data_IF_280589882590
#
_entry.id   IF_280589882590
#
_cell.length_a   1.000
_cell.length_b   1.000
_cell.length_c   1.000
_cell.angle_alpha   90.00
_cell.angle_beta   90.00
_cell.angle_gamma   90.00
#
_symmetry.space_group_name_H-M   'P 1'
#
loop_
_entity.id
_entity.type
_entity.pdbx_description
1 polymer ?
#
# COMPACT_ATOMS: atom_id res chain seq x y z
N UNK A 1 20.23 -11.48 -5.26
CA UNK A 1 20.35 -12.55 -6.02
C UNK A 1 20.08 -13.96 -5.59
N UNK A 2 20.43 -14.94 -5.58
CA UNK A 2 20.11 -16.29 -4.68
C UNK A 2 20.23 -16.73 -3.67
N UNK A 3 19.60 -16.78 -2.98
CA UNK A 3 20.05 -17.05 -1.30
C UNK A 3 21.21 -18.36 -1.25
N UNK A 4 21.90 -17.44 -0.15
CA UNK A 4 23.45 -18.44 0.20
C UNK A 4 24.51 -18.38 -1.07
N UNK A 5 23.82 -16.75 -1.93
CA UNK A 5 25.16 -16.86 -3.37
C UNK A 5 25.49 -15.56 -2.81
N UNK A 6 25.82 -14.85 -2.28
CA UNK A 6 26.14 -13.83 -1.76
C UNK A 6 25.19 -12.64 -2.48
N UNK A 7 24.02 -12.42 -2.50
CA UNK A 7 23.21 -11.99 -3.10
C UNK A 7 22.94 -10.37 -2.44
N UNK A 8 23.91 -9.74 -3.64
CA UNK A 8 23.09 -8.29 -3.01
C UNK A 8 21.91 -7.30 -3.54
N UNK A 9 22.03 -6.08 -2.87
CA UNK A 9 21.00 -5.32 -3.34
C UNK A 9 21.85 -4.07 -4.72
N UNK A 10 20.63 -4.35 -5.41
CA UNK A 10 21.19 -3.18 -6.45
C UNK A 10 20.28 -1.56 -7.19
N UNK A 11 20.51 -1.10 -7.41
CA UNK A 11 19.77 -0.24 -7.81
C UNK A 11 19.95 0.99 -9.49
N UNK A 12 19.08 0.80 -9.53
CA UNK A 12 19.40 1.62 -11.45
C UNK A 12 18.22 3.17 -11.21
N UNK A 13 18.72 3.97 -11.84
CA UNK A 13 17.60 4.81 -11.94
C UNK A 13 16.68 5.23 -13.76
N UNK A 14 15.60 5.39 -13.92
CA UNK A 14 15.22 5.44 -14.89
C UNK A 14 15.61 6.93 -15.81
N UNK A 15 16.08 6.98 -16.79
CA UNK A 15 16.60 8.50 -17.33
C UNK A 15 15.67 8.63 -18.75
N UNK A 16 15.40 10.02 -19.40
CA UNK A 16 15.25 9.80 -20.81
C UNK A 16 15.35 9.20 -21.74
N UNK A 17 16.53 8.17 -21.43
CA UNK A 17 17.08 7.75 -22.53
C UNK A 17 17.59 6.29 -22.06
N UNK A 18 16.82 5.96 -21.14
CA UNK A 18 16.39 4.32 -20.42
C UNK A 18 16.94 3.77 -18.95
N UNK A 19 17.54 3.07 -18.60
CA UNK A 19 17.49 2.78 -17.42
C UNK A 19 19.23 2.95 -17.27
N UNK A 20 19.70 3.40 -16.30
CA UNK A 20 21.63 3.46 -15.78
C UNK A 20 21.84 2.31 -15.74
N UNK A 21 23.21 2.00 -16.18
CA UNK A 21 23.43 0.69 -15.27
C UNK A 21 23.19 0.42 -13.59
N UNK A 22 22.81 -0.54 -13.28
CA UNK A 22 22.25 -1.35 -12.03
C UNK A 22 24.04 -0.83 -11.36
N UNK A 23 24.00 -0.03 -10.35
CA UNK A 23 25.09 0.01 -9.28
C UNK A 23 24.84 -0.98 -7.81
N UNK A 24 25.60 -1.12 -7.42
CA UNK A 24 25.64 -2.09 -5.55
C UNK A 24 25.41 -0.95 -4.69
N UNK A 25 24.13 -1.75 -4.09
CA UNK A 25 23.74 -0.41 -2.68
C UNK A 25 24.35 -0.71 -1.52
N UNK A 26 25.90 -0.39 -1.81
CA UNK A 26 27.21 -0.66 -1.12
C UNK A 26 27.18 -0.31 0.59
N UNK A 27 26.30 0.86 0.70
CA UNK A 27 25.94 1.19 2.10
C UNK A 27 24.94 0.58 2.25
N UNK A 28 24.17 -0.48 1.77
CA UNK A 28 23.31 -1.83 2.58
C UNK A 28 23.69 -2.84 2.94
N UNK A 29 24.21 -3.23 1.30
CA UNK A 29 24.91 -4.39 0.68
C UNK A 29 26.02 -5.16 2.24
N UNK A 30 26.08 -6.33 3.04
CA UNK A 30 27.21 -6.71 3.64
C UNK A 30 27.72 -7.94 3.03
N UNK A 31 29.09 -7.85 2.65
CA UNK A 31 29.77 -8.71 2.30
C UNK A 31 29.68 -10.34 2.61
N UNK A 32 29.68 -10.82 3.91
CA UNK A 32 29.36 -11.75 4.42
C UNK A 32 27.80 -12.02 4.81
N UNK A 33 26.81 -11.55 3.89
CA UNK A 33 25.60 -11.93 4.09
C UNK A 33 25.03 -11.99 2.44
N UNK A 34 23.61 -12.35 2.82
CA UNK A 34 22.69 -11.87 1.48
C UNK A 34 21.88 -11.17 1.82
N UNK A 35 21.67 -10.38 0.80
CA UNK A 35 20.69 -9.22 1.14
C UNK A 35 19.14 -8.76 -0.08
N UNK A 36 18.05 -9.70 0.34
CA UNK A 36 17.26 -9.64 -0.60
C UNK A 36 15.81 -9.19 -0.70
N UNK A 37 15.00 -9.31 -1.63
CA UNK A 37 13.83 -8.52 -1.10
C UNK A 37 13.69 -7.04 -1.19
N UNK A 38 14.68 -6.04 -1.78
CA UNK A 38 14.37 -4.67 -1.19
C UNK A 38 12.46 -4.16 -1.91
N UNK A 39 12.27 -3.52 -0.77
CA UNK A 39 10.82 -3.16 -0.71
C UNK A 39 10.80 -1.51 -0.58
N UNK A 40 11.14 -0.55 -1.31
CA UNK A 40 11.35 0.72 -0.60
C UNK A 40 9.87 1.27 -0.16
N UNK A 41 9.83 2.13 1.33
CA UNK A 41 8.30 3.01 1.61
C UNK A 41 8.39 3.82 0.40
N UNK A 42 6.49 3.79 0.91
CA UNK A 42 5.96 4.60 -0.41
C UNK A 42 6.60 6.08 -0.44
N UNK A 43 7.20 6.61 0.77
CA UNK A 43 7.66 7.90 0.73
C UNK A 43 9.22 7.82 -0.45
N UNK A 44 9.53 6.88 -0.28
CA UNK A 44 11.26 6.62 -0.33
C UNK A 44 11.97 6.86 0.50
N UNK A 45 11.58 6.76 1.64
CA UNK A 45 12.19 7.15 2.74
C UNK A 45 13.40 6.36 3.65
N UNK A 46 12.29 5.22 3.49
CA UNK A 46 13.18 4.15 3.72
C UNK A 46 13.39 2.49 2.86
N UNK A 47 14.24 2.13 3.02
CA UNK A 47 14.29 0.36 2.24
C UNK A 47 14.29 -0.40 2.86
N UNK A 48 13.64 -1.37 2.90
CA UNK A 48 12.77 -2.18 4.02
C UNK A 48 13.62 -3.87 3.27
N UNK A 49 14.11 -5.16 3.60
CA UNK A 49 14.57 -5.88 2.89
C UNK A 49 14.70 -7.34 4.03
N UNK A 50 15.45 -8.28 3.20
CA UNK A 50 15.49 -9.14 4.31
C UNK A 50 17.04 -9.91 4.46
N UNK A 51 17.65 -10.53 5.45
CA UNK A 51 18.73 -10.43 5.35
C UNK A 51 19.45 -11.56 6.38
N UNK A 52 20.43 -12.37 6.02
CA UNK A 52 20.99 -13.30 6.96
C UNK A 52 22.27 -12.28 7.73
N UNK A 53 22.39 -11.18 7.93
CA UNK A 53 23.72 -10.32 8.29
C UNK A 53 24.21 -10.60 10.14
N UNK A 54 24.98 -10.52 10.05
CA UNK A 54 25.07 -10.88 11.89
C UNK A 54 24.34 -9.55 12.51
N UNK A 55 23.97 -10.18 13.68
CA UNK A 55 22.63 -8.98 14.73
C UNK A 55 21.14 -9.55 14.70
N UNK A 56 20.97 -10.08 13.45
CA UNK A 56 19.88 -10.84 13.53
C UNK A 56 19.53 -11.70 14.60
N UNK A 57 18.08 -12.55 14.66
CA UNK A 57 17.61 -13.48 15.50
C UNK A 57 17.56 -14.73 15.11
N UNK A 58 17.17 -15.47 13.62
CA UNK A 58 17.05 -16.39 13.08
C UNK A 58 17.85 -16.80 12.05
N UNK A 59 17.54 -16.76 10.80
CA UNK A 59 18.25 -17.19 9.37
C UNK A 59 18.13 -16.23 8.92
N UNK A 60 17.04 -15.82 8.25
CA UNK A 60 17.33 -14.31 7.67
C UNK A 60 15.77 -13.45 8.74
N UNK A 61 16.26 -12.13 8.24
CA UNK A 61 15.76 -11.32 9.19
C UNK A 61 15.21 -10.09 8.89
N UNK A 62 14.10 -9.35 9.10
CA UNK A 62 13.64 -8.22 8.05
C UNK A 62 14.65 -6.70 8.90
N UNK A 63 15.01 -6.18 8.09
CA UNK A 63 15.78 -5.39 8.47
C UNK A 63 15.53 -3.86 7.83
N UNK A 64 15.76 -2.55 7.85
CA UNK A 64 15.55 -1.41 7.41
C UNK A 64 16.86 -0.42 7.46
N UNK A 65 16.95 0.17 6.14
CA UNK A 65 17.61 1.42 5.99
C UNK A 65 16.86 2.55 6.31
N UNK A 66 17.45 3.41 6.79
CA UNK A 66 16.75 4.98 6.08
C UNK A 66 17.49 5.73 5.34
N UNK A 67 17.07 6.35 4.61
CA UNK A 67 17.68 7.47 4.00
C UNK A 67 17.83 8.54 4.80
N UNK A 68 19.47 9.28 5.03
CA UNK A 68 19.78 10.69 5.31
C UNK A 68 19.17 11.79 4.31
N UNK A 69 19.33 12.98 4.85
CA UNK A 69 18.65 14.29 4.70
C UNK A 69 19.40 14.79 2.90
N UNK A 70 21.29 13.99 3.23
CA UNK A 70 21.36 14.27 2.28
C UNK A 70 21.59 13.37 0.75
N UNK A 71 20.09 12.65 1.49
CA UNK A 71 19.74 11.54 0.24
C UNK A 71 21.26 9.81 0.11
N UNK A 72 21.63 9.95 0.88
CA UNK A 72 22.82 8.51 1.35
C UNK A 72 22.01 7.99 2.07
N UNK A 73 22.22 6.20 2.28
CA UNK A 73 21.60 5.66 2.83
C UNK A 73 22.18 5.24 4.62
N UNK A 74 21.48 5.10 5.24
CA UNK A 74 22.06 5.01 6.66
C UNK A 74 22.03 3.37 7.42
N UNK A 75 23.20 3.06 8.55
CA UNK A 75 23.61 1.66 8.19
C UNK A 75 21.96 0.80 8.71
N UNK A 76 22.00 0.08 8.27
CA UNK A 76 20.85 -0.85 8.02
C UNK A 76 20.39 -1.37 9.80
N UNK A 77 18.95 -1.33 10.28
CA UNK A 77 18.66 -1.55 11.58
C UNK A 77 17.67 -3.05 11.55
N UNK A 78 17.90 -3.59 12.13
CA UNK A 78 16.97 -4.85 12.59
C UNK A 78 15.71 -4.36 12.79
N UNK A 79 14.50 -5.08 12.73
CA UNK A 79 13.19 -4.83 13.32
C UNK A 79 12.74 -5.42 14.57
N UNK A 80 14.02 -6.54 14.91
CA UNK A 80 14.04 -6.28 16.30
C UNK A 80 13.16 -7.81 16.88
N UNK A 81 12.85 -8.33 17.94
CA UNK A 81 12.46 -9.43 18.12
C UNK A 81 10.55 -9.45 18.60
N UNK A 82 10.06 -8.70 17.93
CA UNK A 82 8.67 -8.02 17.79
C UNK A 82 8.04 -8.66 16.53
N UNK A 83 9.02 -8.47 15.66
CA UNK A 83 9.30 -8.75 14.18
C UNK A 83 9.85 -10.05 14.10
N UNK A 84 10.74 -9.91 14.12
CA UNK A 84 11.81 -11.05 13.52
C UNK A 84 11.66 -12.10 14.93
N UNK A 85 12.15 -13.20 14.53
CA UNK A 85 12.44 -14.95 15.29
C UNK A 85 13.17 -15.62 15.31
N UNK A 86 13.62 -16.78 15.76
CA UNK A 86 14.37 -17.31 15.94
C UNK A 86 14.94 -18.34 14.02
N UNK A 87 13.81 -18.21 13.62
CA UNK A 87 13.06 -18.98 12.17
C UNK A 87 13.16 -17.53 10.92
N UNK A 88 12.75 -18.00 10.07
CA UNK A 88 12.94 -17.52 8.56
C UNK A 88 11.82 -15.58 8.69
N UNK A 89 12.32 -14.83 8.35
CA UNK A 89 11.72 -13.64 7.76
C UNK A 89 11.81 -13.31 6.48
N UNK A 90 10.57 -13.54 5.45
CA UNK A 90 11.01 -12.52 4.06
C UNK A 90 9.79 -11.81 3.03
N UNK A 91 9.91 -11.43 2.57
CA UNK A 91 9.34 -11.30 1.39
C UNK A 91 8.13 -10.22 2.12
N UNK A 92 8.94 -9.28 2.51
CA UNK A 92 7.99 -7.82 3.37
C UNK A 92 7.81 -6.65 2.06
N UNK A 93 5.93 -6.34 2.40
CA UNK A 93 5.32 -5.88 1.66
C UNK A 93 4.57 -4.59 2.45
N UNK A 94 4.87 -3.37 1.98
CA UNK A 94 4.48 -2.74 2.96
C UNK A 94 2.82 -1.93 2.44
N UNK A 95 2.15 -1.21 3.23
CA UNK A 95 0.70 -0.73 2.56
C UNK A 95 1.14 0.87 3.10
N UNK A 96 -0.15 1.23 2.37
CA UNK A 96 0.08 3.06 2.39
C UNK A 96 0.08 3.68 3.89
N UNK A 97 1.25 4.66 3.41
CA UNK A 97 2.07 5.52 4.67
C UNK A 97 3.30 4.80 5.43
N UNK A 98 3.22 3.55 5.04
CA UNK A 98 4.21 2.26 5.91
C UNK A 98 3.72 2.51 7.19
N UNK A 99 2.45 2.35 7.49
CA UNK A 99 1.83 1.98 8.97
C UNK A 99 1.25 0.60 9.40
N UNK A 100 2.09 -0.30 8.50
CA UNK A 100 1.20 -1.91 8.60
C UNK A 100 2.52 -2.28 7.62
N UNK A 101 3.04 -3.58 7.69
CA UNK A 101 4.12 -4.18 7.18
C UNK A 101 3.31 -5.76 6.85
N UNK A 102 3.51 -6.13 5.92
CA UNK A 102 3.09 -7.88 5.59
C UNK A 102 4.69 -8.88 5.28
N UNK A 103 4.71 -9.67 5.87
CA UNK A 103 5.79 -10.66 5.52
C UNK A 103 5.25 -12.04 5.59
N UNK A 104 6.13 -12.86 4.99
CA UNK A 104 6.00 -14.49 5.07
C UNK A 104 7.27 -14.82 6.41
N UNK A 105 6.69 -15.64 7.28
CA UNK A 105 7.35 -16.39 8.20
C UNK A 105 7.23 -17.91 8.26
N UNK A 106 8.29 -18.87 8.56
CA UNK A 106 8.06 -20.02 8.72
C UNK A 106 8.34 -20.28 10.62
N UNK A 107 8.14 -19.28 11.43
CA UNK A 107 7.62 -19.75 12.46
C UNK A 107 6.54 -20.36 12.79
N UNK A 108 6.99 -21.47 14.05
CA UNK A 108 5.53 -22.62 14.18
C UNK A 108 4.35 -21.90 14.73
N UNK A 109 3.73 -22.25 14.33
CA UNK A 109 2.13 -22.01 14.43
C UNK A 109 2.03 -22.00 15.93
N UNK A 110 1.21 -21.66 16.97
CA UNK A 110 0.59 -21.70 18.04
C UNK A 110 0.58 -23.37 18.34
N UNK A 111 1.55 -24.23 19.21
CA UNK A 111 1.38 -25.88 19.57
C UNK A 111 2.03 -26.54 18.83
N UNK A 112 2.53 -25.90 17.61
CA UNK A 112 3.54 -26.60 16.75
C UNK A 112 5.08 -26.72 17.74
N UNK A 113 5.75 -27.26 18.14
CA UNK A 113 7.37 -27.64 18.48
C UNK A 113 8.00 -27.99 17.81
N UNK A 114 8.79 -27.37 16.02
CA UNK A 114 9.67 -27.60 15.55
C UNK A 114 10.50 -26.93 15.79
N UNK A 115 11.66 -27.42 15.88
CA UNK A 115 13.08 -26.69 16.43
C UNK A 115 13.18 -25.59 14.97
N UNK A 116 14.04 -24.97 15.46
CA UNK A 116 14.23 -23.75 14.25
C UNK A 116 15.31 -24.17 13.54
N UNK A 117 15.40 -24.40 12.40
CA UNK A 117 15.66 -24.71 11.21
C UNK A 117 17.46 -24.60 11.00
N UNK A 118 18.21 -25.70 11.45
CA UNK A 118 19.75 -25.57 11.47
C UNK A 118 20.16 -25.39 10.05
N UNK A 119 19.37 -25.22 9.06
CA UNK A 119 19.84 -25.39 7.56
C UNK A 119 19.11 -23.68 7.07
N UNK A 120 20.11 -22.64 6.87
CA UNK A 120 20.37 -20.96 7.37
C UNK A 120 19.42 -21.06 5.67
N UNK A 121 19.50 -22.56 4.72
CA UNK A 121 19.52 -22.40 3.33
C UNK A 121 17.78 -22.11 2.76
N UNK A 122 16.80 -22.70 3.08
CA UNK A 122 15.56 -22.40 2.92
C UNK A 122 14.93 -20.91 2.67
N UNK A 123 15.31 -20.08 2.51
CA UNK A 123 15.48 -18.50 2.59
C UNK A 123 13.69 -17.90 2.10
N UNK A 124 13.42 -18.48 1.30
CA UNK A 124 12.36 -18.56 0.24
C UNK A 124 11.52 -19.60 -0.13
N UNK A 125 10.14 -19.24 0.11
CA UNK A 125 9.77 -20.71 -0.73
C UNK A 125 9.62 -20.95 -1.85
N UNK A 126 11.34 -20.60 -2.76
CA UNK A 126 11.65 -20.87 -3.77
C UNK A 126 12.42 -22.35 -3.41
N UNK A 127 13.33 -22.28 -2.49
CA UNK A 127 14.76 -22.92 -2.31
C UNK A 127 14.16 -24.01 -1.33
N UNK A 128 13.08 -24.52 -0.98
CA UNK A 128 12.75 -25.77 -0.46
C UNK A 128 10.66 -25.77 -0.44
N UNK A 129 10.56 -26.57 -1.45
CA UNK A 129 9.07 -26.24 -2.07
C UNK A 129 8.43 -27.80 -0.89
N UNK A 130 9.25 -28.39 -0.44
CA UNK A 130 8.99 -29.52 0.93
C UNK A 130 8.55 -29.18 2.11
N UNK A 131 9.20 -27.94 2.84
CA UNK A 131 9.15 -27.30 3.68
C UNK A 131 7.76 -26.63 3.69
N UNK A 132 7.09 -27.09 4.47
CA UNK A 132 5.49 -26.61 4.76
C UNK A 132 4.91 -25.90 5.93
N UNK A 133 5.14 -24.77 6.08
CA UNK A 133 5.14 -23.44 7.15
C UNK A 133 5.42 -22.25 6.70
N UNK A 134 5.59 -22.09 5.51
CA UNK A 134 5.59 -20.71 5.82
C UNK A 134 4.04 -20.01 5.68
N UNK A 135 3.56 -19.32 6.91
CA UNK A 135 2.63 -18.42 6.76
C UNK A 135 2.50 -16.75 6.63
N UNK A 136 1.53 -15.80 6.07
CA UNK A 136 1.45 -14.80 6.07
C UNK A 136 1.46 -14.30 7.13
N UNK A 137 2.21 -13.06 7.72
CA UNK A 137 2.18 -12.06 9.05
C UNK A 137 1.81 -10.90 8.65
N UNK A 138 1.04 -9.82 9.38
CA UNK A 138 1.04 -8.54 9.49
C UNK A 138 1.70 -8.10 10.94
N UNK A 139 2.25 -6.94 10.77
CA UNK A 139 2.95 -6.17 11.56
C UNK A 139 2.34 -4.77 11.73
N UNK A 140 2.12 -3.58 12.62
CA UNK A 140 1.64 -2.84 12.50
C UNK A 140 3.47 -1.64 12.87
N UNK A 141 3.42 -0.88 11.86
CA UNK A 141 4.70 0.05 11.81
C UNK A 141 4.57 1.45 12.64
N UNK A 142 5.15 1.79 13.65
CA UNK A 142 5.05 3.40 14.43
C UNK A 142 6.25 3.71 14.63
N UNK A 143 6.62 4.88 15.48
CA UNK A 143 7.46 5.57 15.38
C UNK A 143 8.61 5.04 16.75
N UNK A 144 7.42 4.25 17.56
CA UNK A 144 8.48 3.63 18.81
C UNK A 144 8.59 1.82 17.79
N UNK A 145 9.06 1.81 16.62
CA UNK A 145 9.25 0.57 15.77
C UNK A 145 7.97 -0.40 15.67
N UNK A 146 8.22 -1.92 15.14
CA UNK A 146 7.31 -2.33 14.47
C UNK A 146 6.60 -3.10 15.90
N UNK A 147 5.12 -3.74 15.70
CA UNK A 147 4.20 -4.09 16.87
C UNK A 147 4.57 -5.61 16.80
N UNK A 148 3.87 -5.96 17.10
CA UNK A 148 3.49 -7.37 17.27
C UNK A 148 3.15 -8.08 16.14
N UNK A 149 3.28 -9.58 15.22
CA UNK A 149 2.61 -9.53 14.22
C UNK A 149 1.69 -10.57 15.05
N UNK A 150 0.89 -10.75 13.62
CA UNK A 150 -0.36 -11.47 13.75
C UNK A 150 -0.40 -12.30 12.54
N UNK A 151 -0.40 -13.38 12.82
CA UNK A 151 -0.89 -14.56 11.57
C UNK A 151 -2.47 -14.00 10.92
N UNK A 152 -1.93 -14.03 9.43
CA UNK A 152 -3.03 -14.01 8.11
C UNK A 152 -4.29 -15.45 8.43
N UNK A 153 -4.64 -15.70 9.40
CA UNK A 153 -5.21 -17.03 9.54
C UNK A 153 -6.55 -16.94 8.72
N UNK A 154 -6.78 -15.97 7.82
CA UNK A 154 -7.95 -16.01 6.72
C UNK A 154 -7.56 -16.38 5.61
N UNK A 155 -6.12 -16.17 5.53
CA UNK A 155 -5.03 -16.45 3.85
C UNK A 155 -4.65 -17.63 4.20
N UNK A 156 -4.07 -17.82 5.28
CA UNK A 156 -2.93 -19.28 5.77
C UNK A 156 -3.88 -20.65 5.89
N UNK A 157 -3.09 -21.53 5.31
CA UNK A 157 -3.47 -22.70 5.17
C UNK A 157 -2.43 -23.94 5.28
N UNK A 158 -2.44 -24.90 5.51
CA UNK A 158 -1.71 -25.95 5.79
C UNK A 158 -0.08 -26.30 4.65
N UNK A 159 -0.24 -25.39 3.99
CA UNK A 159 0.20 -25.40 2.77
C UNK A 159 1.16 -23.86 2.85
N UNK A 160 2.23 -23.58 2.01
CA UNK A 160 2.70 -22.59 2.03
C UNK A 160 2.05 -21.37 1.56
N UNK A 161 2.52 -20.06 2.13
CA UNK A 161 1.92 -18.57 1.78
C UNK A 161 3.09 -17.87 2.00
N UNK A 162 3.56 -16.67 1.06
CA UNK A 162 4.66 -16.08 0.87
C UNK A 162 4.67 -15.11 -0.39
N UNK A 163 5.63 -14.48 -0.66
CA UNK A 163 6.14 -13.14 -0.97
C UNK A 163 4.70 -12.21 -1.41
N UNK A 164 3.97 -11.39 -0.18
CA UNK A 164 2.94 -10.73 -0.27
C UNK A 164 3.40 -9.25 -1.20
N UNK A 165 2.38 -8.64 -1.82
CA UNK A 165 2.15 -7.63 -2.18
C UNK A 165 0.97 -6.59 -1.26
N UNK A 166 0.86 -5.49 -1.75
CA UNK A 166 -0.01 -4.71 -0.98
C UNK A 166 -0.23 -3.98 -1.78
N UNK A 167 -1.70 -3.38 -2.30
CA UNK A 167 -1.66 -2.13 -3.11
C UNK A 167 -1.98 -1.26 -2.39
N UNK A 168 -1.70 0.23 -3.20
CA UNK A 168 -1.04 1.14 -1.93
C UNK A 168 -1.58 1.96 -1.23
N UNK A 169 -3.48 1.26 -1.42
CA UNK A 169 -4.30 1.69 -0.25
C UNK A 169 -4.88 0.67 0.69
N UNK A 170 -4.29 -0.32 0.62
CA UNK A 170 -4.18 -1.27 1.56
C UNK A 170 -5.31 -2.86 1.61
N UNK A 171 -5.92 -2.35 0.33
CA UNK A 171 -7.42 -2.85 -0.12
C UNK A 171 -7.39 -4.25 -0.39
N UNK A 172 -5.93 -4.75 -1.33
CA UNK A 172 -6.26 -5.88 -1.80
C UNK A 172 -4.56 -6.19 -1.24
N UNK A 173 -4.26 -7.43 -0.95
CA UNK A 173 -3.32 -8.54 -0.37
C UNK A 173 -3.25 -9.36 -1.58
N UNK A 174 -2.00 -9.84 -2.60
CA UNK A 174 -1.36 -10.07 -3.55
C UNK A 174 -0.36 -11.31 -2.94
N UNK A 175 -0.12 -12.92 -3.09
CA UNK A 175 0.58 -13.54 -2.58
C UNK A 175 0.65 -14.42 -3.30
N UNK A 176 1.55 -15.28 -2.84
CA UNK A 176 1.80 -16.86 -3.71
C UNK A 176 1.43 -17.87 -2.90
N UNK A 177 0.73 -19.25 -3.39
CA UNK A 177 0.92 -20.03 -2.40
C UNK A 177 0.75 -21.58 -3.24
N UNK A 178 1.21 -22.40 -2.55
CA UNK A 178 1.32 -23.85 -3.53
C UNK A 178 0.02 -24.90 -3.03
N UNK A 179 -1.37 -23.67 -2.25
CA UNK A 179 -2.58 -24.82 -1.95
C UNK A 179 -3.40 -25.40 -3.12
N UNK A 180 -3.80 -26.30 -2.63
CA UNK A 180 -4.59 -27.47 -3.61
C UNK A 180 -5.89 -26.25 -4.04
N UNK A 181 -5.36 -26.57 -5.89
CA UNK A 181 -6.56 -26.70 -6.68
C UNK A 181 -6.17 -25.19 -7.31
N UNK A 182 -4.89 -24.87 -7.52
CA UNK A 182 -4.22 -23.62 -8.01
C UNK A 182 -4.10 -24.55 -9.72
N UNK A 183 -3.12 -23.84 -10.47
CA UNK A 183 -2.49 -24.28 -11.73
C UNK A 183 -1.46 -25.14 -11.82
N UNK A 184 -0.84 -25.23 -10.66
CA UNK A 184 0.61 -25.94 -10.40
C UNK A 184 1.24 -25.65 -9.36
N UNK A 185 2.70 -25.15 -9.33
CA UNK A 185 3.36 -25.79 -8.04
C UNK A 185 3.03 -24.10 -7.32
N UNK A 186 3.77 -23.16 -7.17
CA UNK A 186 2.92 -21.74 -6.73
C UNK A 186 2.18 -21.01 -7.68
N UNK A 187 0.88 -20.81 -6.98
CA UNK A 187 -0.01 -19.60 -7.83
C UNK A 187 0.25 -18.49 -7.34
N UNK A 188 -0.32 -17.21 -8.38
CA UNK A 188 -0.88 -16.09 -7.54
C UNK A 188 -1.89 -15.98 -7.28
N UNK A 189 -2.68 -15.22 -5.28
CA UNK A 189 -3.62 -15.50 -5.45
C UNK A 189 -3.68 -13.77 -4.62
N UNK A 190 -4.98 -13.48 -4.74
CA UNK A 190 -5.03 -12.03 -4.38
C UNK A 190 -6.21 -12.35 -2.98
N UNK A 191 -6.50 -11.81 -1.87
CA UNK A 191 -7.58 -11.51 -1.47
C UNK A 191 -7.88 -9.81 -0.81
N UNK A 192 -9.27 -9.18 -1.26
CA UNK A 192 -9.65 -7.85 -0.43
C UNK A 192 -9.48 -7.77 0.60
N UNK A 193 -9.09 -6.62 1.33
CA UNK A 193 -9.24 -6.82 2.80
C UNK A 193 -10.26 -5.90 2.98
N UNK A 194 -10.95 -6.18 4.16
CA UNK A 194 -12.01 -5.60 4.58
C UNK A 194 -11.54 -5.42 6.26
N UNK A 195 -13.28 -4.28 7.01
CA UNK A 195 -12.90 -4.15 8.40
C UNK A 195 -13.05 -4.99 9.14
N UNK A 196 -13.10 -6.04 8.32
CA UNK A 196 -13.26 -7.58 9.51
C UNK A 196 -12.43 -8.47 9.11
N UNK A 197 -11.29 -8.23 8.82
CA UNK A 197 -10.53 -9.57 7.53
C UNK A 197 -10.53 -9.33 6.29
N UNK A 198 -10.21 -10.07 5.65
CA UNK A 198 -10.05 -10.52 4.18
C UNK A 198 -10.79 -11.44 3.43
N UNK A 199 -11.08 -10.64 2.69
CA UNK A 199 -12.34 -11.93 1.67
C UNK A 199 -11.19 -13.38 1.28
N UNK A 200 -12.30 -14.15 0.80
CA UNK A 200 -11.60 -15.33 0.50
C UNK A 200 -10.35 -15.10 -0.53
N UNK A 201 -9.81 -16.23 -0.76
CA UNK A 201 -8.42 -15.87 -1.38
C UNK A 201 -9.05 -16.25 -3.38
N UNK A 202 -8.79 -15.32 -3.72
CA UNK A 202 -9.07 -15.14 -5.57
C UNK A 202 -7.67 -15.45 -5.98
N UNK A 203 -7.82 -17.03 -6.67
CA UNK A 203 -6.83 -17.25 -7.59
C UNK A 203 -7.14 -16.26 -8.97
N UNK A 204 -5.87 -15.99 -9.34
CA UNK A 204 -5.14 -14.89 -10.55
C UNK A 204 -5.68 -15.74 -12.09
N UNK A 205 -6.08 -16.91 -12.62
CA UNK A 205 -5.97 -17.60 -13.47
C UNK A 205 -5.28 -17.84 -14.31
N UNK A 206 -5.54 -18.97 -15.29
CA UNK A 206 -4.43 -19.46 -16.17
C UNK A 206 -3.89 -18.50 -17.45
N UNK A 207 -4.27 -16.66 -16.98
CA UNK A 207 -3.92 -15.86 -17.73
C UNK A 207 -2.20 -15.57 -17.06
N UNK A 208 -2.33 -15.43 -15.88
CA UNK A 208 -1.68 -15.41 -14.98
C UNK A 208 -0.34 -16.38 -14.57
N UNK A 209 -0.99 -17.36 -14.00
CA UNK A 209 -1.07 -18.73 -13.42
C UNK A 209 -0.69 -19.54 -14.23
N UNK A 210 -0.05 -20.63 -14.43
CA UNK A 210 0.66 -21.66 -14.71
C UNK A 210 1.01 -22.84 -14.34
N UNK A 211 1.49 -23.89 -15.11
CA UNK A 211 1.57 -25.33 -14.54
C UNK A 211 2.94 -25.36 -13.49
N UNK A 212 3.73 -24.09 -14.12
CA UNK A 212 5.15 -23.70 -13.41
C UNK A 212 5.07 -22.85 -11.76
N UNK A 213 5.82 -22.53 -11.35
CA UNK A 213 5.87 -21.37 -10.33
C UNK A 213 5.69 -19.99 -10.61
N UNK A 214 4.77 -19.29 -9.90
CA UNK A 214 4.68 -17.72 -10.28
C UNK A 214 4.92 -17.39 -8.45
N UNK A 215 5.50 -16.66 -8.83
CA UNK A 215 6.11 -15.78 -7.36
C UNK A 215 6.46 -14.20 -7.37
N UNK A 216 6.80 -13.62 -6.28
CA UNK A 216 7.18 -12.15 -5.90
C UNK A 216 6.29 -11.45 -6.95
N UNK A 217 5.31 -11.52 -6.66
CA UNK A 217 4.14 -10.42 -7.56
C UNK A 217 4.55 -9.16 -6.86
N UNK A 218 4.52 -7.71 -7.80
CA UNK A 218 4.93 -6.61 -7.72
C UNK A 218 3.83 -5.48 -8.21
N UNK A 219 2.91 -4.58 -7.22
CA UNK A 219 2.14 -4.00 -7.97
C UNK A 219 2.81 -2.53 -8.86
N UNK A 220 2.38 -2.58 -9.78
CA UNK A 220 2.91 -1.24 -10.80
C UNK A 220 1.35 -0.28 -11.40
N UNK A 221 1.98 0.94 -11.21
CA UNK A 221 0.53 1.76 -11.72
C UNK A 221 -0.46 1.55 -10.83
N UNK A 222 -0.07 1.70 -9.62
CA UNK A 222 -1.70 1.60 -8.34
C UNK A 222 -2.33 0.56 -8.71
N UNK A 223 -1.99 -0.57 -9.14
CA UNK A 223 -2.39 -2.07 -8.83
C UNK A 223 -2.67 -2.69 -10.84
N UNK A 224 -2.67 -1.34 -11.57
CA UNK A 224 -2.87 -1.71 -12.69
C UNK A 224 -2.03 -2.64 -13.56
N UNK A 225 -1.21 -2.55 -13.01
CA UNK A 225 -0.41 -3.66 -13.59
C UNK A 225 0.59 -4.67 -12.31
N UNK A 226 1.29 -5.96 -12.57
CA UNK A 226 1.20 -6.85 -11.94
C UNK A 226 2.93 -7.28 -12.53
N UNK A 227 3.47 -6.71 -11.97
CA UNK A 227 5.38 -7.89 -12.18
C UNK A 227 4.91 -9.12 -11.24
N UNK A 228 5.51 -10.18 -11.97
CA UNK A 228 5.78 -11.34 -10.76
C UNK A 228 7.10 -11.98 -12.08
N UNK A 229 7.31 -13.16 -10.91
CA UNK A 229 8.68 -13.98 -11.45
C UNK A 229 8.21 -15.11 -11.54
N UNK A 230 8.42 -15.87 -12.89
CA UNK A 230 8.50 -17.53 -13.40
C UNK A 230 9.43 -17.83 -13.57
N UNK A 231 9.57 -19.33 -13.15
CA UNK A 231 9.84 -20.34 -13.93
C UNK A 231 9.45 -21.18 -14.87
N UNK A 232 8.06 -20.59 -15.20
CA UNK A 232 7.40 -21.24 -17.16
C UNK A 232 8.47 -20.82 -18.02
N UNK A 233 8.68 -21.97 -19.25
CA UNK A 233 9.74 -21.62 -20.23
C UNK A 233 9.24 -20.07 -20.66
N UNK A 234 10.29 -19.90 -21.46
CA UNK A 234 10.32 -18.96 -22.38
C UNK A 234 9.53 -19.71 -23.45
N UNK A 235 8.55 -19.07 -24.03
CA UNK A 235 8.51 -19.16 -25.68
C UNK A 235 9.20 -18.47 -26.09
N UNK A 236 9.48 -19.31 -27.17
CA UNK A 236 10.67 -19.03 -28.04
C UNK A 236 9.89 -17.97 -29.47
N UNK A 237 10.11 -17.03 -29.80
CA UNK A 237 9.19 -16.55 -30.66
C UNK A 237 9.61 -17.16 -32.27
N UNK A 238 10.55 -17.79 -32.30
CA UNK A 238 11.29 -18.42 -33.10
C UNK A 238 11.24 -20.31 -32.66
N UNK A 239 11.13 -21.62 -33.46
CA UNK A 239 11.21 -22.65 -33.44
C UNK A 239 12.89 -23.00 -33.06
N UNK A 240 13.80 -21.96 -33.70
CA UNK A 240 14.72 -22.13 -34.32
C UNK A 240 16.05 -21.04 -33.41
N UNK A 241 15.31 -20.29 -32.36
CA UNK A 241 15.85 -18.96 -32.18
C UNK A 241 17.19 -20.09 -30.93
N UNK A 242 18.51 -19.83 -31.03
CA UNK A 242 19.64 -20.26 -30.41
C UNK A 242 19.04 -19.36 -28.58
N UNK A 243 18.47 -20.57 -27.49
CA UNK A 243 18.30 -20.12 -26.20
C UNK A 243 18.94 -18.69 -26.34
N UNK A 244 18.59 -18.41 -25.12
CA UNK A 244 19.72 -16.89 -25.04
C UNK A 244 20.70 -17.14 -24.41
N UNK A 245 22.13 -16.80 -25.30
CA UNK A 245 23.08 -17.93 -24.33
C UNK A 245 23.83 -16.79 -23.04
N UNK A 246 23.02 -16.02 -22.78
CA UNK A 246 23.49 -15.11 -22.01
C UNK A 246 23.68 -15.48 -20.04
N UNK A 247 22.67 -16.56 -19.61
CA UNK A 247 22.15 -17.31 -18.46
C UNK A 247 21.98 -18.25 -19.07
N UNK A 248 22.61 -19.59 -19.32
CA UNK A 248 22.31 -20.51 -19.58
C UNK A 248 22.66 -21.21 -17.82
N UNK A 249 21.27 -21.68 -16.84
CA UNK A 249 21.28 -22.54 -15.70
C UNK A 249 22.39 -23.57 -15.75
N UNK A 250 23.27 -23.94 -14.66
CA UNK A 250 23.51 -25.40 -14.84
C UNK A 250 22.75 -26.28 -14.28
N UNK A 251 22.92 -27.25 -15.04
CA UNK A 251 22.00 -28.93 -15.32
C UNK A 251 21.34 -28.91 -13.57
N UNK A 252 20.07 -28.89 -13.35
CA UNK A 252 19.89 -28.83 -12.20
C UNK A 252 19.29 -27.49 -11.63
N UNK A 253 19.35 -26.55 -12.19
CA UNK A 253 19.24 -25.03 -11.72
C UNK A 253 17.68 -24.45 -12.49
N UNK A 254 16.92 -24.09 -11.77
CA UNK A 254 15.16 -23.40 -11.83
C UNK A 254 16.13 -22.36 -12.05
N UNK A 255 15.37 -21.27 -13.63
CA UNK A 255 15.40 -20.09 -13.80
C UNK A 255 14.19 -19.46 -13.67
N UNK A 256 14.37 -18.26 -13.39
CA UNK A 256 13.23 -17.43 -12.86
C UNK A 256 13.07 -16.38 -14.00
N UNK A 257 12.32 -15.96 -15.05
CA UNK A 257 12.01 -15.13 -15.36
C UNK A 257 10.89 -14.24 -15.27
N UNK A 258 11.18 -12.53 -15.51
CA UNK A 258 10.18 -11.32 -14.93
C UNK A 258 9.12 -11.34 -15.84
N UNK A 259 7.83 -11.52 -15.28
CA UNK A 259 6.39 -11.61 -15.95
C UNK A 259 5.82 -10.14 -15.90
N UNK A 260 5.04 -9.51 -16.88
CA UNK A 260 4.25 -8.83 -16.43
C UNK A 260 2.58 -9.05 -16.95
N UNK A 261 1.60 -8.70 -16.13
CA UNK A 261 0.14 -8.92 -16.51
C UNK A 261 -0.36 -7.50 -16.74
N UNK A 262 -1.22 -7.10 -17.27
CA UNK A 262 -2.34 -5.77 -16.97
C UNK A 262 -3.65 -6.62 -16.85
N UNK A 263 -3.94 -5.71 -15.85
CA UNK A 263 -5.58 -5.69 -15.51
C UNK A 263 -6.02 -4.23 -16.19
N UNK A 264 -7.18 -4.36 -16.49
CA UNK A 264 -8.23 -3.27 -16.48
C UNK A 264 -9.21 -3.42 -15.28
N UNK A 265 -8.61 -3.43 -13.77
CA UNK A 265 -9.12 -3.54 -12.84
C UNK A 265 -9.39 -1.78 -12.34
N UNK A 266 -10.63 -0.98 -11.72
CA UNK A 266 -10.87 -0.25 -11.26
C UNK A 266 -10.95 -0.21 -9.93
N UNK A 267 -9.35 0.60 -9.47
CA UNK A 267 -9.04 0.42 -8.56
C UNK A 267 -9.57 2.28 -7.70
N UNK A 268 -10.29 1.82 -6.65
CA UNK A 268 -10.83 3.45 -5.84
C UNK A 268 -9.43 4.22 -5.85
N UNK A 269 -8.74 4.86 -6.31
CA UNK A 269 -8.23 5.89 -5.48
C UNK A 269 -8.60 6.67 -5.18
N UNK A 270 -8.46 6.99 -3.35
CA UNK A 270 -8.90 7.85 -2.50
C UNK A 270 -7.53 8.43 -2.17
N UNK A 271 -7.84 10.14 -2.18
CA UNK A 271 -6.89 10.84 -2.05
C UNK A 271 -6.79 11.28 -0.55
N UNK A 272 -6.14 10.21 -0.03
CA UNK A 272 -5.89 10.14 1.65
C UNK A 272 -4.95 11.28 2.31
N UNK A 273 -4.43 12.47 1.24
CA UNK A 273 -3.89 13.85 1.80
C UNK A 273 -4.88 14.75 2.46
N UNK A 274 -6.04 14.08 1.87
CA UNK A 274 -7.64 14.90 2.23
C UNK A 274 -7.84 14.06 3.98
N UNK A 275 -7.48 13.18 3.94
CA UNK A 275 -8.81 12.39 5.01
C UNK A 275 -7.58 12.79 6.53
N UNK A 276 -7.02 13.46 6.95
CA UNK A 276 -6.71 14.41 8.40
C UNK A 276 -8.20 14.49 8.51
N UNK A 277 -8.54 14.63 9.82
CA UNK A 277 -9.51 15.38 10.45
C UNK A 277 -8.70 16.77 11.07
N UNK A 278 -8.84 17.51 10.28
CA UNK A 278 -8.63 18.97 10.90
C UNK A 278 -9.55 19.68 11.57
N UNK A 279 -8.89 19.56 12.92
CA UNK A 279 -9.14 20.31 14.26
C UNK A 279 -9.62 21.53 13.78
N UNK A 280 -9.10 22.63 12.35
CA UNK A 280 -9.72 23.79 12.52
C UNK A 280 -10.78 23.44 11.60
N UNK A 281 -11.31 22.94 11.35
CA UNK A 281 -12.71 22.81 11.27
C UNK A 281 -13.92 22.77 11.99
N UNK A 282 -13.26 22.51 13.49
CA UNK A 282 -14.42 22.39 14.76
C UNK A 282 -14.01 23.60 15.45
N UNK A 283 -13.22 24.17 15.03
CA UNK A 283 -12.92 26.00 15.86
C UNK A 283 -14.27 26.51 15.26
N UNK A 284 -14.58 27.05 14.29
CA UNK A 284 -15.59 27.88 13.55
C UNK A 284 -16.95 27.40 14.75
N UNK A 285 -17.40 26.07 14.97
CA UNK A 285 -18.06 25.55 15.54
C UNK A 285 -17.96 26.40 17.00
N UNK A 286 -17.39 26.11 17.92
CA UNK A 286 -16.93 26.71 19.34
C UNK A 286 -17.42 28.18 18.96
N UNK A 287 -16.68 28.75 17.98
CA UNK A 287 -17.40 30.61 17.76
C UNK A 287 -18.09 30.69 17.53
N UNK A 288 -18.82 29.79 16.65
CA UNK A 288 -20.41 30.06 16.43
C UNK A 288 -21.40 30.47 17.68
N UNK A 289 -21.20 29.43 18.38
CA UNK A 289 -21.96 29.08 19.78
C UNK A 289 -21.28 30.41 20.67
N UNK A 290 -20.53 30.51 20.98
CA UNK A 290 -19.59 31.85 21.56
C UNK A 290 -20.36 32.78 21.19
N UNK A 291 -20.37 33.19 19.79
CA UNK A 291 -21.30 33.87 19.08
C UNK A 291 -22.39 34.79 19.86
N UNK A 292 -22.90 33.26 19.42
CA UNK A 292 -24.63 33.41 19.77
C UNK A 292 -25.08 33.44 21.32
N UNK A 293 -24.29 33.31 22.46
CA UNK A 293 -24.41 33.76 23.35
C UNK A 293 -23.84 34.68 24.07
N UNK A 294 -22.84 35.91 23.34
CA UNK A 294 -22.67 36.87 23.21
C UNK A 294 -23.62 37.89 22.57
N UNK A 295 -24.55 37.84 21.09
CA UNK A 295 -24.79 37.78 21.27
C UNK A 295 -26.86 38.05 22.00
N UNK A 296 -26.83 36.96 22.50
CA UNK A 296 -28.28 36.84 23.47
C UNK A 296 -27.83 37.61 24.70
N UNK A 297 -26.75 38.00 25.29
CA UNK A 297 -26.19 38.42 26.26
C UNK A 297 -26.50 40.13 25.61
N UNK A 298 -25.97 40.79 24.74
CA UNK A 298 -26.25 41.81 24.34
C UNK A 298 -27.67 42.55 23.66
N UNK A 299 -28.65 41.53 23.47
CA UNK A 299 -29.73 42.03 22.87
C UNK A 299 -30.92 41.89 24.57
N UNK A 300 -30.80 41.22 25.50
CA UNK A 300 -30.98 41.16 27.05
C UNK A 300 -30.34 42.84 27.47
N UNK A 301 -29.17 43.18 27.02
CA UNK A 301 -28.86 44.41 27.95
C UNK A 301 -29.61 45.43 27.13
N UNK A 302 -30.13 45.08 25.76
CA UNK A 302 -30.29 46.53 25.20
C UNK A 302 -32.06 46.22 25.61
N UNK A 303 -32.93 44.86 25.50
CA UNK A 303 -33.86 44.76 26.06
C UNK A 303 -33.74 45.71 27.21
N UNK A 304 -33.12 45.58 28.49
CA UNK A 304 -32.72 46.22 29.38
C UNK A 304 -33.10 47.74 29.92
N UNK A 305 -32.25 48.08 28.71
CA UNK A 305 -31.70 49.16 28.42
C UNK A 305 -32.87 50.22 28.16
N UNK A 306 -33.80 49.13 27.06
CA UNK A 306 -34.80 50.34 26.85
C UNK A 306 -36.24 49.56 27.64
N UNK A 307 -36.41 48.81 28.31
CA UNK A 307 -37.54 48.51 28.85
C UNK A 307 -37.45 49.80 30.06
N UNK A 308 -36.15 49.91 30.62
CA UNK A 308 -35.88 50.67 32.00
C UNK A 308 -36.09 52.64 30.91
N UNK A 309 -36.23 52.50 30.11
CA UNK A 309 -36.31 53.69 29.67
C UNK A 309 -34.83 54.80 29.66
N UNK A 310 -33.66 54.01 30.21
CA UNK A 310 -32.34 54.40 30.29
C UNK A 310 -31.87 54.40 28.82
N UNK A 311 -32.56 54.26 28.25
CA UNK A 311 -32.42 54.52 26.49
C UNK A 311 -32.14 56.16 26.62
N UNK A 312 -32.99 56.89 26.98
CA UNK A 312 -33.15 58.40 26.89
C UNK A 312 -31.82 58.90 28.00
N UNK A 313 -31.17 58.17 28.59
CA UNK A 313 -30.01 59.02 29.42
C UNK A 313 -29.06 58.42 28.69
N UNK A 314 -28.71 57.55 27.55
CA UNK A 314 -26.75 57.31 27.13
C UNK A 314 -27.15 58.34 26.16
N UNK A 315 -26.28 58.99 25.83
CA UNK A 315 -25.41 59.93 25.32
C UNK A 315 -25.49 59.60 23.96
N UNK A 316 -25.74 60.11 22.85
CA UNK A 316 -25.61 59.61 21.41
C UNK A 316 -24.29 59.00 21.11
N UNK A 317 -22.87 58.84 20.99
CA UNK A 317 -22.20 58.14 21.16
C UNK A 317 -22.30 56.76 21.83
N UNK A 318 -22.60 56.78 23.00
CA UNK A 318 -23.07 55.65 23.36
C UNK A 318 -24.00 54.47 22.62
N UNK A 319 -25.00 55.47 21.97
CA UNK A 319 -26.29 54.73 21.62
C UNK A 319 -25.38 54.20 19.86
N UNK A 320 -24.57 55.15 19.52
CA UNK A 320 -23.79 54.74 18.05
C UNK A 320 -22.51 53.43 18.44
N UNK A 321 -22.23 53.53 19.11
CA UNK A 321 -21.33 52.15 20.09
C UNK A 321 -22.11 50.85 20.00
N UNK A 322 -23.15 50.88 20.64
CA UNK A 322 -23.82 49.85 20.85
C UNK A 322 -24.46 49.79 19.28
N UNK A 323 -24.79 49.69 18.78
CA UNK A 323 -25.27 49.81 17.39
C UNK A 323 -24.63 49.40 16.04
N UNK A 324 -23.44 50.37 16.94
CA UNK A 324 -21.92 49.58 16.21
C UNK A 324 -21.48 48.07 16.53
N UNK A 325 -21.96 47.60 17.54
CA UNK A 325 -20.97 46.59 18.14
C UNK A 325 -22.46 45.39 17.69
N UNK A 326 -23.50 45.52 17.97
CA UNK A 326 -24.80 44.79 17.44
C UNK A 326 -24.83 44.66 15.72
N UNK A 327 -24.29 45.71 14.87
CA UNK A 327 -23.77 45.29 13.46
C UNK A 327 -22.48 44.34 12.92
N UNK A 328 -21.61 44.91 14.45
CA UNK A 328 -20.62 43.87 14.06
C UNK A 328 -20.43 42.66 14.55
N UNK A 329 -21.06 42.30 15.32
CA UNK A 329 -21.43 40.90 15.74
C UNK A 329 -22.76 40.29 15.04
N UNK A 330 -23.53 41.08 14.55
CA UNK A 330 -24.14 40.17 12.96
C UNK A 330 -23.56 39.97 12.26
N UNK A 331 -22.53 40.78 11.67
CA UNK A 331 -21.84 40.30 10.30
C UNK A 331 -20.96 39.26 10.78
N UNK A 332 -20.39 39.47 11.95
CA UNK A 332 -19.15 38.49 12.17
C UNK A 332 -20.21 36.74 12.41
N UNK A 333 -21.14 36.44 13.17
CA UNK A 333 -22.45 35.44 13.27
C UNK A 333 -22.78 34.78 11.61
N UNK A 334 -22.84 36.17 10.95
CA UNK A 334 -23.20 35.84 9.15
C UNK A 334 -22.06 35.07 8.49
N UNK A 335 -21.37 35.62 8.48
CA UNK A 335 -19.26 35.29 7.88
C UNK A 335 -19.41 33.86 8.93
N UNK A 336 -19.54 33.68 10.22
CA UNK A 336 -19.12 32.47 10.64
C UNK A 336 -20.06 31.08 10.07
N UNK A 337 -21.67 31.53 10.18
CA UNK A 337 -22.37 30.51 9.25
C UNK A 337 -22.18 30.28 8.08
N UNK A 338 -21.97 31.42 7.20
CA UNK A 338 -21.23 31.16 5.80
C UNK A 338 -20.16 30.20 5.75
N UNK A 339 -19.40 30.38 6.54
CA UNK A 339 -17.93 29.88 6.46
C UNK A 339 -18.69 28.25 7.06
N UNK A 340 -19.14 27.71 8.09
CA UNK A 340 -19.67 26.65 8.68
C UNK A 340 -20.78 26.05 7.75
N UNK A 341 -21.45 26.79 6.70
CA UNK A 341 -22.34 26.32 5.77
C UNK A 341 -21.14 25.63 4.47
N UNK A 342 -20.26 26.42 4.20
CA UNK A 342 -19.22 25.96 2.90
C UNK A 342 -18.61 24.77 3.47
N UNK A 343 -18.05 24.86 4.82
CA UNK A 343 -17.40 23.16 5.37
C UNK A 343 -18.34 22.26 5.78
N UNK A 344 -19.39 22.43 5.89
CA UNK A 344 -20.58 21.87 6.08
C UNK A 344 -20.42 21.11 4.46
N UNK A 345 -20.96 22.32 3.32
CA UNK A 345 -20.79 21.99 2.37
C UNK A 345 -19.88 21.27 1.82
N UNK A 346 -18.31 21.40 2.02
CA UNK A 346 -17.42 20.30 1.27
C UNK A 346 -17.26 19.18 2.45
N UNK A 347 -17.82 19.19 3.62
CA UNK A 347 -17.98 17.84 4.40
C UNK A 347 -18.95 17.04 3.85
N UNK A 348 -20.01 17.32 3.29
CA UNK A 348 -20.94 16.60 2.87
C UNK A 348 -21.46 17.12 0.98
N UNK A 349 -20.40 17.49 0.55
CA UNK A 349 -19.86 17.07 -0.78
C UNK A 349 -18.89 15.74 -0.48
N UNK A 350 -19.39 14.93 -1.43
CA UNK A 350 -18.57 13.30 -0.85
C UNK A 350 -16.98 13.97 -1.61
N UNK A 351 -16.28 13.36 -0.25
CA UNK A 351 -15.00 12.86 -0.36
C UNK A 351 -14.69 11.97 -1.76
N UNK A 352 -14.22 13.02 -3.08
CA UNK A 352 -14.48 11.70 -3.95
C UNK A 352 -15.24 12.02 -5.28
N UNK A 353 -15.22 13.27 -6.18
CA UNK A 353 -15.64 13.02 -7.21
C UNK A 353 -14.82 11.51 -7.54
N UNK A 354 -15.17 10.56 -7.66
CA UNK A 354 -14.52 9.42 -8.36
C UNK A 354 -13.68 9.22 -9.78
N UNK A 355 -12.66 9.97 -9.85
CA UNK A 355 -12.12 9.93 -11.01
C UNK A 355 -12.13 8.80 -11.79
N UNK A 356 -12.43 8.19 -12.89
CA UNK A 356 -12.46 7.25 -13.26
C UNK A 356 -11.54 7.16 -14.13
N UNK A 357 -10.09 8.15 -13.55
CA UNK A 357 -8.82 8.32 -14.74
C UNK A 357 -8.25 6.95 -15.65
N UNK A 358 -9.69 6.92 -16.97
CA UNK A 358 -9.14 6.18 -18.24
C UNK A 358 -7.82 6.26 -18.81
N UNK A 359 -6.90 6.30 -18.13
CA UNK A 359 -5.34 6.10 -19.17
C UNK A 359 -5.62 6.20 -20.50
N UNK A 360 -5.58 6.86 -21.32
CA UNK A 360 -5.88 7.12 -22.35
C UNK A 360 -4.34 6.38 -23.42
N UNK A 361 -4.43 4.96 -23.49
CA UNK A 361 -4.13 4.36 -24.28
C UNK A 361 -4.55 5.09 -25.66
N UNK A 362 -3.91 5.61 -26.40
CA UNK A 362 -4.00 6.00 -27.78
C UNK A 362 -4.91 4.97 -28.66
N UNK A 363 -6.27 5.10 -29.00
CA UNK A 363 -6.64 5.02 -30.25
C UNK A 363 -8.11 4.81 -30.19
N UNK A 364 -9.01 5.99 -31.10
CA UNK A 364 -10.22 6.12 -31.35
C UNK A 364 -11.10 6.06 -30.44
N UNK A 365 -11.52 7.39 -30.01
CA UNK A 365 -12.87 8.20 -29.56
C UNK A 365 -13.91 7.75 -30.11
N UNK A 366 -14.78 6.98 -29.65
CA UNK A 366 -15.82 6.86 -29.47
C UNK A 366 -16.50 5.84 -28.04
N UNK A 367 -16.32 5.63 -27.56
CA UNK A 367 -16.21 4.99 -26.15
C UNK A 367 -16.50 5.78 -24.59
N UNK A 368 -14.83 6.39 -24.96
CA UNK A 368 -15.03 6.97 -23.87
C UNK A 368 -15.76 8.60 -23.64
N UNK A 369 -16.31 8.81 -25.25
CA UNK A 369 -17.82 10.18 -24.55
C UNK A 369 -19.03 9.67 -24.36
N UNK A 370 -18.92 8.11 -24.32
CA UNK A 370 -20.65 7.51 -24.33
C UNK A 370 -20.57 7.54 -22.54
N UNK A 371 -19.59 7.24 -21.66
CA UNK A 371 -18.85 7.22 -20.44
C UNK A 371 -19.53 8.42 -19.40
N UNK A 372 -19.08 9.66 -20.32
CA UNK A 372 -18.84 10.86 -19.68
C UNK A 372 -20.49 11.51 -19.29
N UNK A 373 -21.44 10.66 -20.19
CA UNK A 373 -22.79 11.10 -19.90
C UNK A 373 -23.87 10.64 -18.72
N UNK A 374 -23.30 9.61 -18.10
CA UNK A 374 -23.72 9.18 -16.83
C UNK A 374 -23.62 8.97 -15.55
N UNK A 375 -22.94 10.05 -15.33
CA UNK A 375 -22.38 10.27 -13.88
C UNK A 375 -23.58 10.82 -12.87
N UNK A 376 -24.59 10.15 -12.95
CA UNK A 376 -26.00 10.71 -12.42
C UNK A 376 -26.17 9.78 -10.49
N UNK A 377 -25.36 10.35 -9.45
CA UNK A 377 -25.68 10.27 -8.26
C UNK A 377 -27.02 8.90 -8.05
N UNK A 378 -26.30 7.84 -8.05
CA UNK A 378 -27.00 6.61 -6.90
C UNK A 378 -25.56 6.44 -6.58
N UNK A 379 -26.02 5.55 -5.06
CA UNK A 379 -25.24 3.95 -4.60
C UNK A 379 -25.19 3.17 -5.57
N UNK A 380 -23.95 2.96 -6.07
CA UNK A 380 -23.67 2.02 -6.87
C UNK A 380 -23.58 0.42 -5.52
N UNK A 381 -24.82 -0.07 -5.87
CA UNK A 381 -25.07 -1.42 -5.24
C UNK A 381 -23.93 -1.87 -6.46
N UNK A 382 -22.83 -2.36 -5.80
CA UNK A 382 -21.53 -2.93 -6.74
C UNK A 382 -22.71 -4.29 -7.22
N UNK A 383 -22.79 -4.22 -8.58
CA UNK A 383 -22.79 -6.34 -8.87
C UNK A 383 -22.00 -6.61 -7.93
N UNK A 384 -22.95 -8.00 -7.81
CA UNK A 384 -21.89 -9.13 -7.54
C UNK A 384 -20.72 -8.96 -8.49
N UNK A 385 -20.17 -9.46 -7.66
CA UNK A 385 -18.16 -9.69 -8.53
C UNK A 385 -19.09 -10.30 -9.58
N UNK A 386 -18.10 -10.37 -11.06
CA UNK A 386 -18.80 -10.75 -12.66
C UNK A 386 -18.50 -12.23 -12.32
N UNK A 387 -19.13 -13.45 -12.07
CA UNK A 387 -18.16 -14.99 -12.19
C UNK A 387 -17.02 -14.61 -13.29
N UNK A 388 -15.98 -15.17 -12.92
CA UNK A 388 -14.83 -15.22 -13.86
C UNK A 388 -14.74 -15.50 -14.81
N UNK A 389 -15.35 -14.58 -15.59
CA UNK A 389 -14.95 -14.39 -17.10
C UNK A 389 -13.71 -13.90 -17.45
N UNK A 390 -13.05 -15.01 -17.38
CA UNK A 390 -11.46 -15.23 -17.70
C UNK A 390 -10.92 -13.68 -17.66
N UNK A 391 -9.94 -13.32 -16.36
CA UNK A 391 -9.32 -11.80 -16.18
C UNK A 391 -8.74 -11.52 -17.65
N UNK A 392 -9.12 -10.80 -18.45
CA UNK A 392 -8.34 -10.44 -19.70
C UNK A 392 -6.97 -9.99 -19.78
N UNK A 393 -6.01 -10.40 -18.59
CA UNK A 393 -4.88 -10.04 -18.61
C UNK A 393 -3.72 -10.45 -19.81
N UNK A 394 -3.28 -9.58 -20.15
CA UNK A 394 -2.23 -10.00 -21.35
C UNK A 394 -0.90 -9.77 -20.28
N UNK A 395 0.06 -11.53 -20.84
CA UNK A 395 1.09 -11.36 -19.89
C UNK A 395 2.09 -11.45 -21.14
N UNK A 396 3.27 -11.00 -20.40
CA UNK A 396 4.41 -10.78 -21.61
C UNK A 396 5.32 -10.76 -20.59
N UNK A 397 6.87 -11.47 -20.96
CA UNK A 397 8.00 -11.31 -20.63
C UNK A 397 8.51 -9.86 -20.74
N UNK A 398 9.44 -9.68 -19.81
CA UNK A 398 10.25 -8.60 -19.73
C UNK A 398 11.29 -8.65 -19.88
N UNK A 399 12.03 -8.08 -20.65
CA UNK A 399 13.61 -8.42 -21.36
C UNK A 399 14.36 -7.24 -20.35
N UNK A 400 15.08 -7.74 -19.81
CA UNK A 400 16.25 -7.27 -19.02
C UNK A 400 17.09 -6.58 -20.25
N UNK A 401 17.18 -4.77 -19.72
CA UNK A 401 18.10 -4.30 -20.93
C UNK A 401 19.29 -4.70 -21.59
N UNK A 402 19.72 -5.02 -22.45
CA UNK A 402 21.05 -5.35 -22.70
C UNK A 402 22.39 -4.68 -22.25
N UNK A 403 23.23 -5.15 -21.53
CA UNK A 403 24.50 -4.83 -21.03
C UNK A 403 25.44 -3.70 -21.92
#
# INVERSE_FOLDING_TARGET
>A
GKPGGGADLYTARRTTDGWTEPAPLGAINDPGADDLGPEPSPDGGSLYFYSDRAGGLGGYDLWVARRSSDGSWLAPVNLGPAVNSPFNEYGVALAAEASELYFASNRPRPGADPEPDADRWPATIREDRTARDYDLYRAAITDAGAGTPEPLDDLNTPFNEGSPAVTPFGDFLYFASDRPGGAGGFDLYRARRLRGGHTAPENLGAAVNSPANELDPALWLGGYALHFSSDRPRQTAEPDAEPNAAIASAPGEIDYDLYRSTSREVFLETDLARAGIDWALLAPWFLLWLLLLLLLLLLWLLRRTISDRRWRQLSLLAKCILASLLLHMLLLLAFTVWQVSNSIGDLLRPAGGSRVQLASAGMDDSLARQVRASATDRSLDLPPAPAPDALAATVTPIDAPAP
#
